data_IF_034550664606
#
_entry.id   IF_034550664606
#
_cell.length_a   1.000
_cell.length_b   1.000
_cell.length_c   1.000
_cell.angle_alpha   90.00
_cell.angle_beta   90.00
_cell.angle_gamma   90.00
#
_symmetry.space_group_name_H-M   'P 1'
#
loop_
_entity.id
_entity.type
_entity.pdbx_description
1 polymer ?
#
# COMPACT_ATOMS: atom_id res chain seq x y z
N UNK A 1 -0.08 10.59 -17.67
CA UNK A 1 -1.16 9.69 -17.25
C UNK A 1 -1.04 8.37 -16.74
N UNK A 2 -0.57 7.67 -15.73
CA UNK A 2 -0.29 6.72 -15.28
C UNK A 2 -1.40 6.30 -14.15
N UNK A 3 -2.91 6.06 -14.29
CA UNK A 3 -4.24 4.95 -13.86
C UNK A 3 -3.36 3.83 -13.17
N UNK A 4 -2.90 3.35 -12.13
CA UNK A 4 -2.85 2.06 -11.94
C UNK A 4 -4.04 1.55 -11.20
N UNK A 5 -5.00 1.09 -11.89
CA UNK A 5 -5.95 0.24 -11.25
C UNK A 5 -5.88 -1.32 -10.75
N UNK A 6 -5.21 -1.62 -9.81
CA UNK A 6 -5.31 -2.46 -9.05
C UNK A 6 -6.87 -3.05 -8.79
N UNK A 7 -7.19 -4.44 -9.39
CA UNK A 7 -8.53 -4.72 -9.46
C UNK A 7 -9.14 -5.60 -8.15
N UNK A 8 -10.32 -5.44 -7.80
CA UNK A 8 -11.17 -6.70 -7.11
C UNK A 8 -10.81 -7.78 -7.06
N UNK A 9 -10.25 -7.93 -5.88
CA UNK A 9 -9.93 -9.83 -6.14
C UNK A 9 -11.07 -10.37 -4.92
N UNK A 10 -11.62 -11.61 -5.16
CA UNK A 10 -12.99 -12.35 -3.90
C UNK A 10 -12.06 -13.43 -3.65
N UNK A 11 -11.90 -13.61 -2.54
CA UNK A 11 -11.38 -14.79 -2.05
C UNK A 11 -12.48 -15.49 -1.09
N UNK A 12 -12.90 -16.48 -2.16
CA UNK A 12 -14.21 -17.38 -1.48
C UNK A 12 -13.83 -18.69 -1.13
N UNK A 13 -13.63 -18.41 -0.16
CA UNK A 13 -13.01 -20.17 0.72
C UNK A 13 -14.26 -20.58 1.78
N UNK A 14 -14.99 -21.22 1.15
CA UNK A 14 -16.06 -22.65 2.48
C UNK A 14 -14.73 -23.09 3.46
N UNK A 15 -14.83 -23.02 4.38
CA UNK A 15 -14.21 -23.55 5.27
C UNK A 15 -15.35 -24.14 6.42
N UNK A 16 -15.14 -25.74 6.84
CA UNK A 16 -16.33 -25.77 8.31
C UNK A 16 -14.75 -26.41 9.11
N UNK A 17 -15.04 -25.47 10.72
CA UNK A 17 -13.80 -26.08 11.23
C UNK A 17 -14.65 -26.87 12.71
N UNK A 18 -14.11 -27.70 12.82
CA UNK A 18 -14.82 -28.52 13.86
C UNK A 18 -14.03 -28.06 15.32
N UNK A 19 -15.02 -27.28 16.05
CA UNK A 19 -14.86 -26.70 17.54
C UNK A 19 -15.38 -28.25 18.61
N UNK A 20 -15.04 -28.25 19.52
CA UNK A 20 -15.80 -28.87 20.68
C UNK A 20 -17.13 -28.63 21.20
N UNK A 21 -17.77 -27.98 20.68
CA UNK A 21 -19.49 -27.31 20.47
C UNK A 21 -19.64 -27.88 19.57
N UNK A 22 -19.38 -28.03 18.28
CA UNK A 22 -19.81 -28.46 16.69
C UNK A 22 -18.96 -27.88 15.38
N UNK A 23 -19.83 -27.49 14.40
CA UNK A 23 -18.94 -27.17 12.71
C UNK A 23 -19.50 -25.58 13.38
N UNK A 24 -18.28 -25.08 12.81
CA UNK A 24 -18.22 -23.89 12.64
C UNK A 24 -18.39 -23.34 11.56
N UNK A 25 -19.09 -22.96 10.79
CA UNK A 25 -19.08 -22.15 9.40
C UNK A 25 -18.21 -20.95 9.08
N UNK A 26 -17.55 -21.26 7.93
CA UNK A 26 -16.63 -19.84 7.88
C UNK A 26 -16.99 -19.61 6.44
N UNK A 27 -17.89 -18.94 6.24
CA UNK A 27 -18.78 -18.84 4.77
C UNK A 27 -18.58 -17.68 4.64
N UNK A 28 -17.88 -16.37 5.19
CA UNK A 28 -18.28 -14.81 4.65
C UNK A 28 -17.50 -14.64 3.81
N UNK A 29 -17.90 -14.27 2.69
CA UNK A 29 -16.87 -13.43 1.79
C UNK A 29 -15.97 -12.37 2.06
N UNK A 30 -15.05 -12.15 1.66
CA UNK A 30 -14.09 -11.02 2.31
C UNK A 30 -13.44 -10.07 0.78
N UNK A 31 -13.93 -8.75 0.80
CA UNK A 31 -13.82 -8.15 -0.14
C UNK A 31 -12.29 -7.35 -0.09
N UNK A 32 -11.42 -7.04 -1.08
CA UNK A 32 -10.54 -6.02 -1.16
C UNK A 32 -10.47 -4.83 -2.03
N UNK A 33 -10.15 -3.88 -1.71
CA UNK A 33 -10.10 -3.16 -2.84
C UNK A 33 -9.23 -1.99 -2.73
N UNK A 34 -8.18 -1.72 -3.64
CA UNK A 34 -7.04 -0.65 -3.66
C UNK A 34 -7.60 -0.09 -4.77
N UNK A 35 -6.99 1.34 -4.64
CA UNK A 35 -7.27 2.49 -5.69
C UNK A 35 -5.65 3.23 -5.25
N UNK A 36 -5.20 3.89 -6.28
CA UNK A 36 -3.90 4.12 -5.98
C UNK A 36 -3.87 5.24 -7.54
N UNK A 37 -3.52 6.27 -7.31
CA UNK A 37 -3.54 7.02 -8.59
C UNK A 37 -2.75 8.27 -8.06
N UNK A 38 -1.63 9.03 -8.85
CA UNK A 38 -0.76 9.76 -8.75
C UNK A 38 -0.87 11.00 -10.55
N UNK A 39 -1.64 11.66 -9.93
CA UNK A 39 -1.57 13.28 -10.65
C UNK A 39 -0.17 14.27 -11.44
N UNK A 40 0.22 14.68 -12.02
CA UNK A 40 1.37 14.45 -12.79
C UNK A 40 0.44 16.06 -13.14
N UNK A 41 0.54 17.66 -12.69
CA UNK A 41 0.54 18.85 -12.68
C UNK A 41 1.41 19.58 -13.43
N UNK A 42 1.22 20.82 -14.28
CA UNK A 42 2.06 21.21 -14.72
C UNK A 42 2.78 22.42 -13.56
N UNK A 43 4.22 22.87 -13.87
CA UNK A 43 4.86 23.82 -13.18
C UNK A 43 5.61 22.89 -11.57
N UNK A 44 5.68 21.46 -12.20
CA UNK A 44 6.32 20.37 -11.26
C UNK A 44 5.66 20.32 -9.73
N UNK A 45 4.35 20.24 -9.92
CA UNK A 45 3.72 19.83 -9.17
C UNK A 45 3.20 18.41 -8.90
N UNK A 46 2.98 17.75 -8.28
CA UNK A 46 2.44 16.11 -7.71
C UNK A 46 1.59 15.62 -7.14
N UNK A 47 0.23 15.30 -7.39
CA UNK A 47 -0.42 15.15 -6.23
C UNK A 47 -0.81 13.32 -6.08
N UNK A 48 -0.71 12.66 -4.74
CA UNK A 48 -1.01 11.07 -4.92
C UNK A 48 -1.90 11.11 -4.03
N UNK A 49 -3.03 9.78 -4.29
CA UNK A 49 -4.15 9.28 -3.44
C UNK A 49 -3.95 7.94 -3.95
N UNK A 50 -4.32 7.20 -2.35
CA UNK A 50 -4.10 5.92 -2.20
C UNK A 50 -5.28 5.29 -1.36
N UNK A 51 -5.64 4.31 -1.49
CA UNK A 51 -7.54 4.06 -0.57
C UNK A 51 -7.21 2.75 -1.11
N UNK A 52 -7.50 2.22 0.58
CA UNK A 52 -7.60 0.74 0.43
C UNK A 52 -8.86 0.51 1.47
N UNK A 53 -9.53 -0.44 1.29
CA UNK A 53 -10.44 -0.89 1.57
C UNK A 53 -10.39 -2.80 1.81
N UNK A 54 -11.21 -3.09 3.14
CA UNK A 54 -11.37 -4.25 3.26
C UNK A 54 -12.71 -4.83 4.02
N UNK A 55 -13.43 -5.35 3.43
CA UNK A 55 -14.73 -6.05 3.98
C UNK A 55 -14.12 -6.56 5.08
N UNK A 56 -15.19 -6.67 6.41
CA UNK A 56 -15.17 -8.05 7.43
C UNK A 56 -15.49 -9.07 6.36
N UNK A 57 -15.23 -10.44 6.88
CA UNK A 57 -15.27 -11.99 6.77
C UNK A 57 -14.33 -12.78 7.18
N UNK A 58 -14.46 -14.31 6.55
CA UNK A 58 -13.66 -14.75 7.38
C UNK A 58 -12.66 -15.58 6.61
N UNK A 59 -11.32 -15.99 7.02
CA UNK A 59 -10.68 -16.46 6.46
C UNK A 59 -10.03 -17.59 6.92
N UNK A 60 -9.80 -18.65 6.81
CA UNK A 60 -9.13 -20.04 7.37
C UNK A 60 -9.83 -20.26 8.57
N UNK A 61 -9.35 -19.90 9.81
CA UNK A 61 -9.43 -20.25 11.29
C UNK A 61 -9.77 -18.42 11.96
N UNK A 62 -9.68 -17.81 11.09
CA UNK A 62 -10.29 -16.59 11.54
C UNK A 62 -11.17 -15.31 10.94
N UNK A 63 -11.80 -14.82 11.61
CA UNK A 63 -12.64 -13.71 11.05
C UNK A 63 -11.95 -12.06 11.58
N UNK A 64 -11.87 -11.06 10.34
CA UNK A 64 -12.09 -10.00 10.55
C UNK A 64 -13.81 -9.27 10.67
N UNK A 65 -13.73 -8.89 11.82
CA UNK A 65 -14.68 -8.44 12.06
C UNK A 65 -15.17 -6.89 11.88
N UNK A 66 -14.22 -6.10 11.42
CA UNK A 66 -14.11 -4.61 10.76
C UNK A 66 -14.28 -5.01 9.84
N UNK A 67 -14.65 -3.73 8.62
CA UNK A 67 -14.33 -3.10 7.81
C UNK A 67 -13.05 -2.17 8.09
N UNK A 68 -12.11 -2.35 7.61
CA UNK A 68 -10.85 -1.66 7.11
C UNK A 68 -10.87 -0.51 6.18
N UNK A 69 -11.14 1.05 5.81
CA UNK A 69 -10.84 1.67 5.00
C UNK A 69 -10.40 3.00 5.21
N UNK A 70 -9.06 3.00 4.97
CA UNK A 70 -8.24 4.31 4.79
C UNK A 70 -7.40 4.82 3.83
N UNK A 71 -7.17 5.91 3.30
CA UNK A 71 -7.19 6.89 2.64
C UNK A 71 -5.84 7.65 2.73
N UNK A 72 -4.89 7.89 2.26
CA UNK A 72 -3.41 8.39 2.24
C UNK A 72 -3.14 9.46 0.92
N UNK A 73 -3.33 10.64 1.16
CA UNK A 73 -2.96 11.05 0.44
C UNK A 73 -1.51 12.61 0.65
N UNK A 74 -1.02 12.87 -0.80
CA UNK A 74 0.01 13.73 -0.70
C UNK A 74 0.25 14.71 -2.24
N UNK A 75 0.97 15.76 -1.71
CA UNK A 75 1.46 16.96 -2.66
C UNK A 75 3.01 17.09 -2.42
N UNK A 76 3.20 16.84 -4.08
CA UNK A 76 4.20 17.19 -3.61
C UNK A 76 4.96 18.11 -4.87
N UNK A 77 5.98 19.27 -4.59
CA UNK A 77 5.81 20.20 -5.43
C UNK A 77 7.83 20.13 -5.50
N UNK A 78 7.93 20.31 -6.80
CA UNK A 78 9.47 20.26 -7.73
C UNK A 78 9.98 21.53 -7.72
N UNK A 79 11.28 21.65 -7.99
CA UNK A 79 12.05 22.84 -7.36
C UNK A 79 13.38 22.96 -8.34
N UNK A 80 13.75 23.74 -9.41
CA UNK A 80 14.98 23.89 -9.75
C UNK A 80 15.24 22.78 -10.43
N UNK A 81 14.38 22.25 -11.63
CA UNK A 81 14.64 20.87 -12.11
C UNK A 81 15.11 19.78 -11.46
N UNK A 82 14.23 19.45 -10.57
CA UNK A 82 14.28 18.31 -9.91
C UNK A 82 14.98 18.62 -8.76
N UNK A 83 15.80 19.17 -8.57
CA UNK A 83 16.97 18.83 -7.41
C UNK A 83 16.58 19.63 -6.20
N UNK A 84 15.59 19.85 -5.88
CA UNK A 84 14.67 19.94 -5.00
C UNK A 84 13.07 19.68 -4.77
N UNK A 85 12.71 18.47 -3.61
CA UNK A 85 11.22 18.54 -3.58
C UNK A 85 10.88 18.77 -2.21
N UNK A 86 9.55 18.70 -1.92
CA UNK A 86 9.20 19.16 -0.81
C UNK A 86 7.36 18.32 -0.92
N UNK A 87 7.30 17.64 -0.04
CA UNK A 87 6.27 16.60 0.16
C UNK A 87 5.72 16.86 1.42
N UNK A 88 4.42 17.26 1.45
CA UNK A 88 3.64 17.42 2.54
C UNK A 88 2.66 15.71 2.17
N UNK A 89 2.52 14.82 2.93
CA UNK A 89 1.49 13.65 2.98
C UNK A 89 1.08 13.59 4.19
N UNK A 90 -0.30 13.00 4.24
CA UNK A 90 -1.25 12.84 5.39
C UNK A 90 -1.54 11.23 5.06
N UNK A 91 -1.49 10.61 6.07
CA UNK A 91 -1.60 8.74 6.35
C UNK A 91 -3.18 8.81 7.19
N UNK A 92 -4.23 8.10 6.47
CA UNK A 92 -5.57 7.15 7.11
C UNK A 92 -6.23 8.56 7.79
N UNK A 93 -6.36 9.50 7.03
CA UNK A 93 -7.17 10.86 7.01
C UNK A 93 -7.87 10.71 7.51
N UNK A 94 -8.88 9.61 7.45
CA UNK A 94 -10.53 9.29 8.16
C UNK A 94 -10.14 8.78 8.99
N UNK A 95 -9.22 8.13 9.53
CA UNK A 95 -8.76 7.35 10.66
C UNK A 95 -9.51 6.06 10.69
N UNK A 96 -9.78 5.41 9.70
CA UNK A 96 -10.03 3.94 9.23
C UNK A 96 -9.25 2.47 9.81
N UNK A 97 -8.56 2.78 9.92
CA UNK A 97 -7.14 1.56 9.72
C UNK A 97 -7.61 1.47 11.44
N UNK A 98 -8.87 0.42 11.52
CA UNK A 98 -8.77 -0.38 12.78
C UNK A 98 -9.54 -1.56 12.54
N UNK A 99 -8.60 -2.42 13.07
CA UNK A 99 -9.13 -4.25 12.70
C UNK A 99 -9.44 -5.05 13.97
N UNK A 100 -10.46 -6.18 13.55
CA UNK A 100 -10.37 -6.80 15.01
C UNK A 100 -10.43 -8.51 14.39
N UNK A 101 -9.84 -8.73 14.67
CA UNK A 101 -9.42 -10.20 14.10
C UNK A 101 -9.69 -11.27 15.41
N UNK A 102 -10.91 -12.00 15.02
CA UNK A 102 -11.17 -13.29 15.70
C UNK A 102 -10.48 -14.70 15.27
N UNK A 103 -10.02 -15.20 16.37
CA UNK A 103 -9.56 -16.61 15.74
C UNK A 103 -10.36 -17.54 16.57
N UNK A 104 -10.06 -18.49 15.96
CA UNK A 104 -10.97 -19.45 16.42
C UNK A 104 -9.86 -21.02 16.70
N UNK A 105 -10.17 -21.41 18.02
CA UNK A 105 -9.36 -22.72 18.46
C UNK A 105 -10.46 -23.73 18.79
N UNK A 106 -10.08 -24.84 18.83
CA UNK A 106 -11.02 -26.32 18.98
C UNK A 106 -11.41 -25.96 20.10
N UNK A 107 -11.35 -25.32 21.44
CA UNK A 107 -12.15 -25.18 22.39
C UNK A 107 -12.20 -23.71 22.64
N UNK A 108 -11.50 -22.37 22.19
CA UNK A 108 -11.58 -20.94 22.85
C UNK A 108 -11.77 -20.68 21.35
N UNK A 109 -12.17 -18.98 21.82
CA UNK A 109 -12.04 -17.49 20.67
C UNK A 109 -11.02 -17.15 21.29
N UNK A 110 -10.45 -16.13 20.57
CA UNK A 110 -9.63 -15.03 21.30
C UNK A 110 -9.82 -14.23 20.04
N UNK A 111 -10.87 -12.71 20.47
CA UNK A 111 -11.08 -11.25 19.40
C UNK A 111 -9.78 -10.87 20.03
N UNK A 112 -8.60 -10.28 19.01
CA UNK A 112 -7.95 -9.11 18.97
C UNK A 112 -8.53 -7.94 18.22
N UNK A 113 -8.36 -6.73 19.11
CA UNK A 113 -9.35 -5.61 18.27
C UNK A 113 -7.66 -5.04 18.38
N UNK A 114 -7.19 -4.17 17.37
CA UNK A 114 -6.08 -2.86 16.86
C UNK A 114 -6.75 -2.05 16.64
N UNK A 115 -6.63 -0.82 17.49
CA UNK A 115 -6.71 0.05 17.03
C UNK A 115 -5.25 0.98 16.87
N UNK A 116 -4.85 1.05 15.47
CA UNK A 116 -3.52 1.84 15.47
C UNK A 116 -3.81 3.49 15.21
N UNK A 117 -2.58 4.06 15.86
CA UNK A 117 -2.65 5.15 15.64
C UNK A 117 -2.13 5.85 14.13
N UNK A 118 -2.43 5.74 13.30
CA UNK A 118 -1.87 5.67 11.86
C UNK A 118 -1.84 6.77 11.28
N UNK A 119 -3.02 8.19 11.94
CA UNK A 119 -2.75 9.35 11.72
C UNK A 119 -1.53 9.83 11.49
N UNK A 120 -1.03 10.43 10.34
CA UNK A 120 0.20 11.08 10.40
C UNK A 120 0.09 11.98 9.41
N UNK A 121 1.10 13.26 9.55
CA UNK A 121 1.22 14.43 8.83
C UNK A 121 2.94 14.44 8.94
N UNK A 122 3.28 14.29 7.13
CA UNK A 122 4.72 14.38 7.39
C UNK A 122 5.03 15.21 6.04
N UNK A 123 6.03 16.33 6.33
CA UNK A 123 6.43 17.37 5.69
C UNK A 123 8.03 16.72 5.54
N UNK A 124 8.15 16.56 4.06
CA UNK A 124 9.85 15.51 3.46
C UNK A 124 10.53 16.83 2.49
N UNK A 125 11.06 17.38 3.16
CA UNK A 125 12.08 17.82 2.13
C UNK A 125 13.58 17.12 1.92
N UNK A 126 13.65 17.10 0.57
CA UNK A 126 14.94 16.41 -0.47
C UNK A 126 16.02 17.43 -1.15
N UNK A 127 16.88 17.65 -1.02
CA UNK A 127 17.65 17.72 -1.76
C UNK A 127 19.14 17.58 -2.66
N UNK A 128 19.17 17.31 -3.50
CA UNK A 128 20.08 16.41 -4.57
C UNK A 128 21.24 17.28 -4.54
N UNK A 129 22.56 16.88 -3.66
CA UNK A 129 23.57 17.78 -3.97
C UNK A 129 24.15 16.97 -5.05
N UNK A 130 25.47 17.60 -5.75
CA UNK A 130 25.88 17.11 -6.75
C UNK A 130 25.27 16.43 -7.63
N UNK A 131 24.28 16.26 -8.13
CA UNK A 131 23.25 15.86 -9.47
C UNK A 131 24.49 16.04 -10.98
N UNK A 132 25.41 16.16 -11.06
CA UNK A 132 26.51 16.23 -12.31
C UNK A 132 25.78 15.07 -12.83
N UNK A 133 25.52 15.18 -14.12
CA UNK A 133 24.35 13.62 -15.17
C UNK A 133 26.09 13.42 -15.48
N UNK A 134 26.79 12.67 -14.41
CA UNK A 134 27.91 11.79 -15.14
C UNK A 134 26.85 10.99 -16.21
N UNK A 135 26.90 11.20 -17.39
CA UNK A 135 27.15 9.97 -18.62
C UNK A 135 27.89 9.24 -18.17
N UNK A 136 27.95 7.87 -18.04
CA UNK A 136 28.52 6.90 -17.48
C UNK A 136 29.17 6.61 -19.64
N UNK A 137 29.81 6.54 -19.71
CA UNK A 137 30.67 6.74 -21.24
C UNK A 137 31.19 5.46 -20.95
N UNK A 138 30.73 4.31 -20.52
CA UNK A 138 30.99 3.14 -21.00
C UNK A 138 31.71 2.82 -22.18
N UNK A 139 33.03 2.76 -22.12
CA UNK A 139 34.33 1.91 -22.95
C UNK A 139 32.92 0.42 -23.14
N UNK A 140 32.32 0.60 -24.44
CA UNK A 140 32.08 -0.88 -25.07
C UNK A 140 32.77 -1.73 -24.47
N UNK A 141 32.86 -2.78 -23.83
CA UNK A 141 33.42 -4.08 -23.83
C UNK A 141 33.90 -4.94 -25.37
N UNK A 142 34.76 -4.80 -25.60
CA UNK A 142 35.41 -5.29 -27.42
C UNK A 142 36.18 -4.17 -27.90
N UNK A 143 35.84 -2.66 -27.40
CA UNK A 143 36.91 -1.53 -28.10
C UNK A 143 38.31 -1.83 -28.23
N UNK A 144 38.75 -2.57 -26.84
CA UNK A 144 40.34 -2.78 -27.02
C UNK A 144 40.51 -4.08 -27.90
N UNK A 145 39.93 -4.48 -28.56
CA UNK A 145 40.01 -5.84 -29.35
C UNK A 145 39.66 -5.30 -30.57
N UNK A 146 39.38 -4.22 -31.19
CA UNK A 146 39.16 -3.84 -32.27
C UNK A 146 40.44 -3.06 -32.84
N UNK A 147 41.08 -2.25 -32.08
CA UNK A 147 42.80 -1.89 -32.23
C UNK A 147 44.10 -2.58 -32.12
N UNK A 148 43.16 -4.15 -32.47
CA UNK A 148 44.28 -5.02 -32.52
C UNK A 148 44.57 -5.97 -33.74
N UNK A 149 43.18 -5.67 -34.69
CA UNK A 149 42.53 -6.02 -36.09
C UNK A 149 43.42 -5.35 -37.18
#
# INVERSE_FOLDING_TARGET
DRSVSRGLGDVYKRQDLETTDGLLKMNKPMFTGAFNNTFNFNHGWMASVEMNYQSKGDMENCSETKNIFYVDAGVTKFFWGDRMSVKLSGTDLFHGMKSGNRMYYNRASSLQINNYDSRKVMLTVRYKFNATRNKYKGSGAGESEKERL
#
